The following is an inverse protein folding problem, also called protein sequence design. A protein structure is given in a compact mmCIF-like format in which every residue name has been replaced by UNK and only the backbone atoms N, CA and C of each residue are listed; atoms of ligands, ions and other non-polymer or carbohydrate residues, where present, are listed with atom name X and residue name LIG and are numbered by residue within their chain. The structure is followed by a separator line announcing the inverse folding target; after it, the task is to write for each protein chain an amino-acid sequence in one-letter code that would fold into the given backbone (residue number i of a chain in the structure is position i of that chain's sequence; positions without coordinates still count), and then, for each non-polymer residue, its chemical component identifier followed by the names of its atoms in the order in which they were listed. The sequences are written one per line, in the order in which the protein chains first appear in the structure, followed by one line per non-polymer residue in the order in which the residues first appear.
data_IF_570799731483
#
_entry.id   IF_570799731483
#
_cell.length_a   1.000
_cell.length_b   1.000
_cell.length_c   1.000
_cell.angle_alpha   90.00
_cell.angle_beta   90.00
_cell.angle_gamma   90.00
#
_symmetry.space_group_name_H-M   'P 1'
#
loop_
_entity.id
_entity.type
_entity.pdbx_description
1 polymer ?
#
# COMPACT_ATOMS: atom_id res chain seq x y z
N UNK A 1 22.03 -3.82 3.00
CA UNK A 1 20.82 -3.08 3.49
C UNK A 1 19.60 -3.88 4.38
N UNK A 2 19.28 -4.75 3.43
CA UNK A 2 17.63 -5.49 3.27
C UNK A 2 18.20 -6.23 4.50
N UNK A 3 19.31 -6.96 5.08
CA UNK A 3 19.57 -7.62 6.08
C UNK A 3 19.28 -6.70 7.37
N UNK A 4 19.55 -5.79 7.27
CA UNK A 4 20.00 -4.52 8.03
C UNK A 4 18.53 -4.38 9.10
N UNK A 5 17.58 -3.87 7.34
CA UNK A 5 16.46 -3.80 7.68
C UNK A 5 15.51 -4.99 8.10
N UNK A 6 15.58 -5.76 7.81
CA UNK A 6 15.15 -7.04 8.36
C UNK A 6 15.45 -7.21 9.87
N UNK A 7 16.86 -7.17 10.16
CA UNK A 7 17.17 -7.36 11.32
C UNK A 7 16.45 -6.32 12.82
N UNK A 8 16.11 -4.46 12.19
CA UNK A 8 15.16 -3.82 12.98
C UNK A 8 13.65 -4.50 13.12
N UNK A 9 12.77 -4.94 12.19
CA UNK A 9 12.01 -5.59 12.03
C UNK A 9 11.67 -6.55 13.24
N UNK A 10 12.51 -7.36 13.06
CA UNK A 10 12.58 -8.64 13.57
C UNK A 10 13.05 -8.23 15.34
N UNK A 11 13.72 -7.06 15.76
CA UNK A 11 14.20 -6.35 17.48
C UNK A 11 12.67 -5.75 17.61
N UNK A 12 12.07 -5.19 16.55
CA UNK A 12 11.07 -4.30 17.05
C UNK A 12 9.74 -5.22 17.22
N UNK A 13 9.53 -6.63 16.75
CA UNK A 13 8.83 -7.52 16.97
C UNK A 13 9.00 -8.07 18.45
N UNK A 14 9.85 -8.21 18.69
CA UNK A 14 10.05 -9.13 20.28
C UNK A 14 10.49 -7.93 21.30
N UNK A 15 10.72 -6.44 20.71
CA UNK A 15 10.70 -5.75 21.83
C UNK A 15 9.86 -5.20 22.74
N UNK A 16 8.55 -5.68 22.26
CA UNK A 16 6.80 -5.83 23.75
C UNK A 16 7.44 -7.18 24.83
N UNK A 17 7.95 -8.20 24.19
CA UNK A 17 8.66 -9.33 25.11
C UNK A 17 10.15 -9.18 26.09
N UNK A 18 10.90 -8.48 25.46
CA UNK A 18 12.37 -8.66 25.69
C UNK A 18 12.50 -6.85 25.49
N UNK A 19 13.63 -6.70 26.51
CA UNK A 19 14.39 -5.59 26.22
C UNK A 19 15.53 -5.85 25.50
N UNK A 20 15.38 -4.71 24.02
CA UNK A 20 16.17 -4.95 22.95
C UNK A 20 16.14 -3.52 22.52
N UNK A 21 15.99 -2.58 23.59
CA UNK A 21 16.14 -1.34 23.76
C UNK A 21 18.03 -0.66 22.51
N UNK A 22 18.93 -1.23 22.95
CA UNK A 22 20.46 -0.75 22.71
C UNK A 22 20.26 -1.33 21.62
N UNK A 23 20.21 -2.50 21.15
CA UNK A 23 19.85 -3.11 19.68
C UNK A 23 19.23 -2.57 18.52
N UNK A 24 18.11 -2.07 18.93
CA UNK A 24 17.13 -1.51 18.20
C UNK A 24 17.73 -0.20 17.82
N UNK A 25 18.50 0.98 18.71
CA UNK A 25 19.08 2.08 18.79
C UNK A 25 20.61 1.58 17.56
N UNK A 26 21.09 0.85 18.22
CA UNK A 26 22.23 0.86 17.39
C UNK A 26 21.79 0.44 15.99
N UNK A 27 21.32 -0.33 15.70
CA UNK A 27 21.02 -0.68 14.43
C UNK A 27 20.49 0.42 13.78
N UNK A 28 19.58 0.83 13.96
CA UNK A 28 19.37 2.46 13.74
C UNK A 28 20.89 3.45 13.53
N UNK A 29 21.04 3.57 14.46
CA UNK A 29 22.03 4.58 14.35
C UNK A 29 23.22 4.32 13.44
N UNK A 30 23.44 2.81 13.29
CA UNK A 30 24.54 2.16 12.23
C UNK A 30 24.14 2.45 10.95
N UNK A 31 22.65 2.85 10.33
CA UNK A 31 22.68 3.07 9.23
C UNK A 31 22.59 2.22 8.63
N UNK A 32 22.63 1.96 7.01
CA UNK A 32 22.65 0.61 5.91
C UNK A 32 21.16 0.54 6.24
N UNK A 33 20.22 0.61 6.60
CA UNK A 33 18.62 0.29 6.31
C UNK A 33 18.16 0.80 4.73
N UNK A 34 17.16 0.75 4.46
CA UNK A 34 16.02 1.15 3.56
C UNK A 34 16.27 2.42 3.25
N UNK A 35 16.61 3.11 1.86
CA UNK A 35 16.63 4.40 2.05
C UNK A 35 15.82 5.14 0.86
N UNK A 36 15.18 4.38 0.18
CA UNK A 36 14.52 4.58 -0.66
C UNK A 36 13.62 3.42 -1.02
N UNK A 37 13.13 4.18 -1.92
CA UNK A 37 11.83 2.79 -2.73
C UNK A 37 12.95 2.02 -4.07
N UNK A 38 13.96 2.38 -4.22
CA UNK A 38 14.38 1.43 -4.33
C UNK A 38 15.32 0.70 -4.46
N UNK A 39 15.16 0.42 -2.91
CA UNK A 39 15.38 -0.40 -1.72
C UNK A 39 14.72 -1.68 -1.62
N UNK A 40 13.72 -0.98 -2.19
CA UNK A 40 12.40 -2.52 -1.71
C UNK A 40 12.92 -3.74 -1.99
N UNK A 41 13.04 -4.62 -1.36
CA UNK A 41 13.20 -5.95 -0.80
C UNK A 41 11.79 -6.34 -2.16
N UNK A 42 12.02 -6.81 -3.49
CA UNK A 42 10.60 -7.81 -4.04
C UNK A 42 11.02 -8.68 -5.16
N UNK A 43 10.63 -9.64 -4.95
CA UNK A 43 10.65 -10.50 -6.48
C UNK A 43 9.83 -9.79 -7.55
N UNK A 44 10.86 -9.64 -8.40
CA UNK A 44 10.01 -9.27 -9.65
C UNK A 44 10.02 -10.21 -10.62
N UNK A 45 8.34 -10.16 -11.14
CA UNK A 45 7.98 -10.95 -12.12
C UNK A 45 8.27 -10.94 -13.39
N UNK A 46 8.60 -11.61 -14.59
CA UNK A 46 8.98 -11.60 -15.75
C UNK A 46 7.88 -11.36 -16.65
N UNK A 47 6.72 -11.34 -16.15
CA UNK A 47 5.36 -11.67 -16.92
C UNK A 47 5.13 -12.88 -17.84
N UNK A 48 5.50 -13.73 -18.11
CA UNK A 48 5.85 -14.92 -18.91
C UNK A 48 5.98 -15.81 -18.18
N UNK A 49 5.13 -16.93 -18.13
CA UNK A 49 4.99 -18.39 -17.69
C UNK A 49 6.73 -19.18 -17.42
N UNK A 50 6.62 -19.55 -16.32
CA UNK A 50 6.40 -19.88 -15.34
C UNK A 50 6.37 -18.69 -14.20
N UNK A 51 7.02 -17.31 -14.37
CA UNK A 51 7.78 -16.65 -13.91
C UNK A 51 6.54 -15.32 -13.99
N UNK A 52 5.37 -15.79 -13.84
CA UNK A 52 3.96 -14.71 -13.70
C UNK A 52 4.01 -14.42 -12.44
N UNK A 53 3.22 -12.89 -12.21
CA UNK A 53 2.38 -12.89 -10.85
C UNK A 53 1.44 -13.85 -10.64
N UNK A 54 0.88 -14.30 -9.34
CA UNK A 54 0.17 -15.60 -9.33
C UNK A 54 -1.28 -15.68 -9.58
N UNK A 55 -1.39 -14.02 -9.46
CA UNK A 55 -3.02 -14.12 -10.22
C UNK A 55 -3.78 -13.88 -11.26
N UNK A 56 -2.04 -13.39 -12.39
CA UNK A 56 -2.42 -12.75 -13.56
C UNK A 56 -3.35 -14.38 -14.08
N UNK A 57 -2.59 -15.74 -14.28
CA UNK A 57 -3.04 -16.84 -14.66
C UNK A 57 -4.82 -16.92 -14.48
N UNK A 58 -4.98 -16.85 -13.36
CA UNK A 58 -6.59 -16.99 -12.81
C UNK A 58 -7.48 -16.53 -13.85
N UNK A 59 -8.45 -17.61 -13.97
CA UNK A 59 -10.02 -17.25 -14.74
C UNK A 59 -10.44 -16.53 -13.95
N UNK A 60 -11.09 -15.64 -15.07
CA UNK A 60 -11.75 -14.50 -14.82
C UNK A 60 -13.03 -14.59 -13.93
N UNK A 61 -13.54 -15.64 -14.02
CA UNK A 61 -14.78 -15.89 -12.96
C UNK A 61 -14.30 -15.83 -11.35
N UNK A 62 -12.85 -16.48 -11.24
CA UNK A 62 -12.15 -16.90 -10.04
C UNK A 62 -11.82 -15.88 -9.47
N UNK A 63 -11.23 -14.72 -10.64
CA UNK A 63 -10.92 -13.70 -10.50
C UNK A 63 -11.85 -12.38 -10.22
N UNK A 64 -13.06 -12.67 -10.08
CA UNK A 64 -13.86 -12.04 -9.83
C UNK A 64 -14.62 -12.05 -8.38
N UNK A 65 -14.42 -12.71 -7.92
CA UNK A 65 -14.62 -13.54 -6.71
C UNK A 65 -13.86 -12.80 -5.40
N UNK A 66 -12.61 -11.63 -6.23
CA UNK A 66 -11.58 -11.14 -5.09
C UNK A 66 -11.78 -9.44 -5.66
N UNK A 67 -12.25 -8.91 -4.43
CA UNK A 67 -12.59 -7.86 -4.56
C UNK A 67 -12.05 -7.03 -3.25
N UNK A 68 -11.74 -5.80 -3.04
CA UNK A 68 -11.68 -4.87 -2.06
C UNK A 68 -12.69 -5.04 -1.40
N UNK A 69 -11.67 -4.95 -0.03
CA UNK A 69 -12.57 -5.35 1.07
C UNK A 69 -13.52 -4.25 1.83
N UNK A 70 -14.70 -4.13 1.82
CA UNK A 70 -15.61 -2.58 2.49
C UNK A 70 -14.33 -1.66 3.42
N UNK A 71 -13.75 -2.45 4.42
CA UNK A 71 -13.29 -2.06 5.29
C UNK A 71 -11.62 -0.86 4.64
N UNK A 72 -11.11 -1.17 3.87
CA UNK A 72 -10.15 -0.81 3.30
C UNK A 72 -10.78 0.44 2.49
N UNK A 73 -12.00 -0.01 1.70
CA UNK A 73 -12.66 0.50 1.08
C UNK A 73 -12.93 2.17 1.54
N UNK A 74 -13.62 1.87 2.56
CA UNK A 74 -14.09 3.27 3.30
C UNK A 74 -12.77 3.85 3.96
N UNK A 75 -11.86 3.53 4.35
CA UNK A 75 -10.19 4.77 4.83
C UNK A 75 -10.27 4.74 3.58
N UNK A 76 -9.81 4.12 2.56
CA UNK A 76 -9.30 5.30 1.45
C UNK A 76 -10.05 6.17 0.87
N UNK A 77 -11.23 5.50 0.34
CA UNK A 77 -12.57 6.69 0.13
C UNK A 77 -12.42 8.06 1.10
N UNK A 78 -12.54 7.99 2.15
CA UNK A 78 -12.76 8.78 3.55
C UNK A 78 -11.19 9.74 3.54
N UNK A 79 -10.04 9.50 2.96
CA UNK A 79 -9.22 9.97 3.14
C UNK A 79 -8.69 10.49 1.55
N UNK A 80 -9.07 10.12 0.73
CA UNK A 80 -9.41 10.44 -0.49
C UNK A 80 -7.60 9.67 -0.96
N UNK A 81 -7.29 8.59 -0.64
CA UNK A 81 -6.18 8.00 -0.43
C UNK A 81 -5.81 7.79 -1.89
N UNK A 82 -4.69 8.46 -2.88
CA UNK A 82 -4.34 8.23 -4.32
C UNK A 82 -4.03 6.53 -4.52
N UNK A 83 -3.72 5.75 -3.52
CA UNK A 83 -3.52 4.15 -3.76
C UNK A 83 -4.47 3.46 -4.22
N UNK A 84 -6.28 4.34 -3.67
CA UNK A 84 -7.44 3.12 -4.09
C UNK A 84 -7.52 3.24 -5.65
N UNK A 85 -7.05 4.06 -6.28
CA UNK A 85 -6.66 3.61 -8.14
C UNK A 85 -5.78 2.47 -8.20
N UNK A 86 -4.78 2.21 -7.70
CA UNK A 86 -3.64 1.22 -7.62
C UNK A 86 -4.17 -0.07 -7.06
N UNK A 87 -5.14 -0.18 -6.05
CA UNK A 87 -5.75 -1.25 -5.57
C UNK A 87 -6.97 -1.78 -6.12
N UNK A 88 -7.72 -0.98 -6.57
CA UNK A 88 -8.81 -1.29 -6.97
C UNK A 88 -9.39 -0.78 -8.28
N UNK A 89 -9.88 -1.76 -9.70
CA UNK A 89 -10.48 -1.06 -10.55
C UNK A 89 -12.09 -0.32 -10.35
N UNK A 90 -11.96 0.57 -11.06
CA UNK A 90 -13.26 1.30 -10.90
C UNK A 90 -14.35 0.09 -11.62
N UNK A 91 -15.51 0.09 -11.14
CA UNK A 91 -16.75 -0.24 -11.44
C UNK A 91 -17.79 0.12 -12.71
N UNK A 92 -17.50 1.34 -13.15
CA UNK A 92 -17.79 1.74 -14.17
C UNK A 92 -16.82 2.06 -15.25
N UNK A 93 -16.00 1.15 -15.58
CA UNK A 93 -14.69 1.21 -16.24
C UNK A 93 -14.67 1.58 -17.53
N UNK A 94 -16.18 0.29 -17.73
CA UNK A 94 -16.60 0.65 -19.70
C UNK A 94 -17.11 2.25 -20.16
N UNK A 95 -17.87 2.56 -18.97
CA UNK A 95 -18.30 3.94 -18.91
C UNK A 95 -17.19 5.21 -18.95
N UNK A 96 -16.57 4.58 -18.69
CA UNK A 96 -14.97 5.65 -18.43
C UNK A 96 -14.63 5.59 -19.76
N UNK A 97 -13.72 4.42 -20.18
CA UNK A 97 -13.57 4.19 -21.21
C UNK A 97 -14.07 4.95 -22.86
N UNK A 98 -15.83 4.65 -22.42
CA UNK A 98 -16.98 5.61 -23.60
C UNK A 98 -16.63 7.35 -23.45
N UNK A 99 -16.00 7.63 -22.53
CA UNK A 99 -16.51 9.10 -22.33
C UNK A 99 -15.33 9.73 -21.04
N UNK A 100 -14.52 10.47 -21.77
CA UNK A 100 -13.11 11.11 -20.86
C UNK A 100 -14.10 12.36 -19.22
N UNK A 101 -15.74 12.34 -19.62
CA UNK A 101 -16.30 13.11 -18.18
C UNK A 101 -16.69 11.98 -17.18
N UNK A 102 -16.82 10.82 -17.20
CA UNK A 102 -16.84 10.10 -16.92
C UNK A 102 -16.18 9.54 -15.37
N UNK A 103 -16.57 9.68 -14.11
CA UNK A 103 -15.65 9.98 -12.84
C UNK A 103 -15.59 8.62 -12.39
N UNK A 104 -14.30 7.96 -12.23
CA UNK A 104 -14.39 6.59 -11.81
C UNK A 104 -15.39 6.62 -10.59
N UNK A 105 -15.69 5.10 -10.30
CA UNK A 105 -16.72 4.68 -9.30
C UNK A 105 -16.07 3.75 -8.53
N UNK A 106 -15.95 3.48 -6.94
CA UNK A 106 -15.09 2.70 -6.42
C UNK A 106 -15.88 1.86 -5.53
N UNK A 107 -15.87 0.70 -5.13
CA UNK A 107 -16.64 -0.12 -4.24
C UNK A 107 -15.89 -0.47 -2.96
N UNK A 108 -16.33 -1.27 -1.70
CA UNK A 108 -16.10 -2.17 -1.24
C UNK A 108 -17.06 -3.33 -1.03
N UNK A 109 -16.44 -4.51 -0.80
CA UNK A 109 -17.00 -6.04 -0.95
C UNK A 109 -17.39 -5.82 0.90
N UNK A 110 -18.19 -6.76 1.27
CA UNK A 110 -18.56 -6.83 2.70
C UNK A 110 -17.21 -8.52 2.71
N UNK A 111 -16.60 -8.49 4.03
CA UNK A 111 -15.86 -9.45 4.13
C UNK A 111 -16.81 -10.63 4.67
N UNK A 112 -16.45 -12.16 4.40
CA UNK A 112 -17.10 -13.06 5.04
C UNK A 112 -18.79 -12.85 4.05
N UNK A 113 -18.72 -12.27 3.21
CA UNK A 113 -20.33 -12.71 1.95
C UNK A 113 -20.53 -13.96 1.87
N UNK A 114 -21.36 -15.20 1.95
CA UNK A 114 -21.91 -16.08 1.46
C UNK A 114 -22.15 -15.96 -0.18
N UNK A 115 -22.43 -14.60 -0.45
CA UNK A 115 -23.26 -14.40 -1.78
C UNK A 115 -22.15 -14.08 -3.20
N UNK A 116 -21.40 -14.50 -3.66
CA UNK A 116 -20.79 -14.12 -4.97
C UNK A 116 -21.21 -13.15 -5.70
N UNK A 117 -22.69 -13.09 -5.94
CA UNK A 117 -23.18 -12.34 -6.57
C UNK A 117 -23.44 -11.22 -5.94
N UNK A 118 -23.33 -10.64 -4.88
CA UNK A 118 -23.13 -9.54 -4.24
C UNK A 118 -21.91 -8.73 -4.46
N UNK A 119 -20.82 -9.54 -4.22
CA UNK A 119 -19.14 -9.20 -4.29
C UNK A 119 -19.09 -8.23 -5.67
N UNK A 120 -19.41 -8.70 -6.93
CA UNK A 120 -19.27 -8.25 -8.61
C UNK A 120 -20.16 -6.73 -8.50
N UNK A 121 -21.27 -6.56 -7.45
CA UNK A 121 -21.78 -5.77 -7.45
C UNK A 121 -21.64 -4.22 -6.67
N UNK A 122 -21.29 -5.12 -5.47
CA UNK A 122 -20.53 -4.05 -4.68
C UNK A 122 -19.23 -3.80 -4.49
N UNK A 123 -18.91 -4.15 -4.52
CA UNK A 123 -17.09 -4.43 -4.59
C UNK A 123 -16.31 -4.15 -5.71
N UNK A 124 -15.37 -3.36 -5.66
CA UNK A 124 -14.22 -3.27 -6.78
C UNK A 124 -13.17 -4.42 -7.23
N UNK A 125 -13.29 -4.75 -8.08
CA UNK A 125 -12.21 -5.52 -8.22
C UNK A 125 -10.82 -5.57 -7.59
N UNK A 126 -9.84 -5.99 -8.07
CA UNK A 126 -8.37 -5.94 -7.86
C UNK A 126 -7.88 -5.10 -8.80
N UNK A 127 -6.99 -4.08 -8.53
CA UNK A 127 -6.54 -2.89 -9.60
C UNK A 127 -5.86 -3.69 -10.84
N UNK A 128 -5.66 -3.03 -11.98
CA UNK A 128 -5.23 -3.53 -12.89
C UNK A 128 -3.39 -3.90 -12.89
N UNK A 129 -2.93 -3.68 -12.15
CA UNK A 129 -1.23 -3.71 -11.53
C UNK A 129 -2.14 -5.21 -11.59
N UNK A 130 -2.67 -5.91 -10.63
CA UNK A 130 -2.47 -7.05 -10.41
C UNK A 130 -3.41 -8.12 -11.28
N UNK A 131 -4.13 -7.77 -12.22
CA UNK A 131 -4.72 -8.74 -12.94
C UNK A 131 -5.01 -7.78 -14.76
N UNK A 132 -4.56 -8.60 -15.71
CA UNK A 132 -4.44 -8.75 -16.79
C UNK A 132 -5.91 -8.56 -17.56
N UNK A 133 -7.19 -7.69 -17.32
CA UNK A 133 -8.34 -7.71 -17.83
C UNK A 133 -8.63 -7.45 -19.30
N UNK A 134 -9.45 -9.08 -20.27
CA UNK A 134 -9.06 -9.01 -21.49
C UNK A 134 -9.07 -7.65 -22.17
N UNK A 135 -9.06 -7.51 -23.07
CA UNK A 135 -9.73 -5.84 -24.11
C UNK A 135 -9.16 -4.65 -23.01
N UNK A 136 -8.34 -4.42 -21.92
CA UNK A 136 -8.10 -3.28 -21.24
C UNK A 136 -6.73 -3.30 -21.49
N UNK A 137 -6.77 -2.06 -22.60
CA UNK A 137 -4.86 -1.27 -22.86
C UNK A 137 -3.93 -1.24 -21.90
N UNK A 138 -4.57 -1.58 -20.58
CA UNK A 138 -3.19 -1.29 -19.06
C UNK A 138 -2.85 -2.50 -18.67
N UNK A 139 -3.06 -3.94 -19.05
CA UNK A 139 -3.42 -4.77 -18.59
C UNK A 139 -2.50 -5.81 -17.98
N UNK A 140 -1.14 -4.81 -18.26
CA UNK A 140 0.36 -5.08 -17.64
C UNK A 140 0.06 -5.53 -16.27
N UNK A 141 -0.19 -6.72 -15.66
CA UNK A 141 -0.09 -7.25 -14.42
C UNK A 141 1.52 -6.88 -13.74
N UNK A 142 1.83 -5.24 -13.57
CA UNK A 142 3.08 -5.26 -12.97
C UNK A 142 3.58 -5.68 -11.15
N UNK A 143 2.50 -6.42 -10.85
CA UNK A 143 2.50 -6.04 -8.97
C UNK A 143 4.07 -7.55 -8.78
N UNK A 144 4.65 -6.98 -8.27
CA UNK A 144 5.74 -7.63 -7.40
C UNK A 144 5.52 -8.15 -6.15
N UNK A 145 5.66 -9.12 -6.26
CA UNK A 145 6.07 -10.16 -5.09
C UNK A 145 6.70 -9.47 -3.62
N UNK A 146 5.90 -8.53 -2.95
CA UNK A 146 6.90 -7.72 -2.00
C UNK A 146 6.89 -8.47 -0.66
N UNK A 147 8.33 -8.08 -0.18
CA UNK A 147 9.18 -8.86 0.84
C UNK A 147 9.10 -8.01 2.22
N UNK A 148 9.96 -6.66 1.86
CA UNK A 148 10.11 -5.34 2.64
C UNK A 148 9.92 -4.68 1.97
N UNK A 149 9.09 -3.65 2.08
CA UNK A 149 9.40 -1.61 1.83
C UNK A 149 10.28 -0.56 2.53
N UNK A 150 10.64 -0.18 1.77
CA UNK A 150 11.19 1.34 2.90
C UNK A 150 10.42 1.92 3.26
N UNK A 151 9.15 2.13 2.88
CA UNK A 151 8.16 2.67 3.58
C UNK A 151 7.82 1.65 5.00
N UNK A 152 8.06 0.29 5.26
CA UNK A 152 7.62 -0.26 6.50
C UNK A 152 8.95 0.21 7.34
N UNK A 153 10.59 0.05 7.02
CA UNK A 153 11.24 0.80 7.57
C UNK A 153 11.43 2.12 8.12
N UNK A 154 10.93 3.05 7.65
CA UNK A 154 10.16 4.67 8.22
C UNK A 154 9.15 4.09 9.24
N UNK A 155 8.39 3.49 9.21
CA UNK A 155 7.46 2.95 10.03
C UNK A 155 8.24 2.60 11.98
N UNK A 156 8.88 1.52 11.26
CA UNK A 156 9.81 0.96 12.16
C UNK A 156 10.33 2.08 12.54
N UNK A 157 11.36 3.15 12.34
CA UNK A 157 12.03 3.87 13.02
C UNK A 157 10.58 4.94 13.92
N UNK A 158 10.00 5.06 13.09
CA UNK A 158 8.85 6.25 13.59
C UNK A 158 8.05 5.92 14.66
N UNK A 159 8.11 4.23 14.71
CA UNK A 159 7.56 3.75 16.43
C UNK A 159 8.59 3.75 17.18
N UNK A 160 10.30 3.13 17.08
CA UNK A 160 11.23 3.19 17.69
C UNK A 160 11.49 4.64 18.27
N UNK A 161 11.33 5.76 17.97
CA UNK A 161 11.47 7.12 18.00
C UNK A 161 10.58 7.44 19.11
N UNK A 162 9.25 6.99 18.71
CA UNK A 162 7.76 7.43 19.81
C UNK A 162 7.69 6.68 20.74
N UNK A 163 8.80 5.49 21.09
CA UNK A 163 8.61 4.91 22.40
C UNK A 163 10.07 5.20 22.78
N UNK A 164 10.79 6.31 22.51
CA UNK A 164 11.63 6.71 23.23
C UNK A 164 13.12 5.49 23.04
N UNK A 165 13.27 5.01 22.04
CA UNK A 165 13.89 3.68 21.91
C UNK A 165 15.19 4.74 21.26
N UNK A 166 15.02 5.48 20.12
CA UNK A 166 15.88 6.32 19.07
C UNK A 166 15.72 7.70 19.58
N UNK A 167 16.71 8.63 19.12
CA UNK A 167 16.63 9.83 18.91
C UNK A 167 16.29 10.77 17.55
N UNK A 168 15.43 9.21 16.45
CA UNK A 168 15.04 10.09 15.45
C UNK A 168 13.78 10.72 15.65
N UNK A 169 13.67 11.57 14.61
CA UNK A 169 11.99 12.80 14.62
C UNK A 169 11.00 11.53 14.36
N UNK A 170 10.47 11.10 14.66
CA UNK A 170 8.84 10.13 14.92
C UNK A 170 8.07 11.28 13.76
N UNK A 171 7.88 12.08 13.78
CA UNK A 171 7.21 12.51 12.76
C UNK A 171 7.43 12.48 11.33
N UNK A 172 8.67 13.13 11.61
CA UNK A 172 9.77 12.69 10.25
C UNK A 172 9.83 11.79 9.51
N UNK A 173 9.77 10.69 10.24
CA UNK A 173 9.76 9.15 9.84
C UNK A 173 8.66 8.60 9.27
N UNK A 174 7.53 8.95 10.07
CA UNK A 174 6.19 8.53 9.82
C UNK A 174 5.46 9.76 8.43
N UNK A 175 5.71 10.75 8.35
CA UNK A 175 5.76 11.55 6.99
C UNK A 175 6.23 10.75 5.51
N UNK A 176 7.99 10.60 6.20
CA UNK A 176 8.50 9.74 4.91
C UNK A 176 7.90 8.39 4.74
N UNK A 177 7.82 7.50 5.47
CA UNK A 177 6.92 6.31 5.31
C UNK A 177 5.44 6.49 4.48
N UNK A 178 4.22 7.07 4.98
CA UNK A 178 3.40 7.53 3.96
C UNK A 178 3.59 7.56 2.34
N UNK A 179 4.23 8.46 2.16
CA UNK A 179 5.14 9.21 1.06
C UNK A 179 5.88 8.40 0.25
N UNK A 180 6.57 7.31 0.83
CA UNK A 180 6.69 6.20 0.20
C UNK A 180 5.95 5.08 -0.27
N UNK A 181 5.12 5.23 0.95
CA UNK A 181 4.22 3.95 0.56
C UNK A 181 2.93 4.20 -0.68
N UNK A 182 2.99 5.70 -0.95
CA UNK A 182 1.95 6.05 -2.12
C UNK A 182 2.86 6.22 -3.21
N UNK A 183 4.02 6.70 -3.23
CA UNK A 183 4.75 6.71 -4.44
C UNK A 183 5.49 5.49 -4.85
N UNK A 184 5.53 4.29 -4.46
CA UNK A 184 6.15 3.24 -4.97
C UNK A 184 4.79 2.92 -5.62
N UNK A 185 3.52 3.20 -5.69
CA UNK A 185 2.78 2.76 -6.76
C UNK A 185 2.19 3.39 -7.80
N UNK A 186 1.66 5.26 -7.44
CA UNK A 186 1.53 6.61 -8.32
C UNK A 186 2.04 7.50 -7.74
N UNK A 187 1.90 8.66 -8.35
CA UNK A 187 2.38 10.16 -7.96
C UNK A 187 0.97 10.65 -8.11
N UNK A 188 -0.14 10.59 -8.56
CA UNK A 188 -1.16 10.86 -9.25
C UNK A 188 -2.11 11.14 -7.83
N UNK A 189 -1.78 12.35 -7.51
CA UNK A 189 -3.02 13.50 -6.62
C UNK A 189 -3.54 13.78 -6.78
N UNK A 190 -3.56 14.51 -8.24
CA UNK A 190 -4.86 15.29 -9.02
C UNK A 190 -5.88 14.20 -8.97
N UNK A 191 -5.99 13.44 -9.43
CA UNK A 191 -7.13 12.07 -9.60
C UNK A 191 -7.26 12.06 -8.27
N UNK A 192 -7.39 12.38 -7.12
CA UNK A 192 -7.88 12.08 -5.98
C UNK A 192 -8.51 13.73 -5.14
N UNK A 193 -8.09 14.75 -6.23
CA UNK A 193 -7.89 16.18 -5.48
C UNK A 193 -7.23 16.73 -4.65
N UNK A 194 -5.75 16.44 -4.55
CA UNK A 194 -4.83 17.16 -4.31
C UNK A 194 -3.68 18.09 -4.77
N UNK A 195 -3.18 18.65 -4.56
CA UNK A 195 -1.86 19.42 -5.13
C UNK A 195 -0.99 18.77 -5.87
N UNK A 196 -0.23 17.77 -4.30
CA UNK A 196 0.46 16.89 -3.77
C UNK A 196 0.65 16.52 -2.93
N UNK A 197 1.93 15.76 -2.23
CA UNK A 197 1.72 14.47 -1.38
C UNK A 197 1.97 15.85 0.01
N UNK A 198 2.21 16.79 -0.15
CA UNK A 198 1.95 18.20 1.32
C UNK A 198 0.82 18.48 1.66
N UNK A 199 -0.02 18.69 0.91
CA UNK A 199 -1.58 19.04 0.75
C UNK A 199 -2.32 17.59 1.28
N UNK A 200 -1.81 16.41 0.67
CA UNK A 200 -2.73 15.37 0.77
C UNK A 200 -2.55 14.87 2.89
N UNK A 201 -1.08 15.16 2.83
CA UNK A 201 -0.44 14.97 4.50
C UNK A 201 -1.51 15.90 5.09
N UNK A 202 -1.69 16.92 4.83
CA UNK A 202 -1.83 18.26 6.15
C UNK A 202 -3.67 18.43 5.95
N UNK A 203 -4.20 17.54 4.61
CA UNK A 203 -5.31 18.05 4.95
C UNK A 203 -6.32 16.72 5.11
N UNK A 204 -6.02 15.74 4.23
CA UNK A 204 -6.25 14.11 5.12
C UNK A 204 -6.73 13.82 5.99
N UNK A 205 -8.27 13.33 6.19
CA UNK A 205 -8.39 12.91 7.59
C UNK A 205 -8.07 12.14 7.85
N UNK A 206 -7.16 11.73 9.03
CA UNK A 206 -6.41 11.22 10.16
C UNK A 206 -4.97 10.98 9.78
N UNK A 207 -4.57 11.40 8.74
CA UNK A 207 -2.91 11.08 8.15
C UNK A 207 -2.41 11.45 8.51
N UNK A 208 -2.83 13.01 8.83
CA UNK A 208 -1.39 13.74 9.79
C UNK A 208 -1.22 13.21 11.41
N UNK A 209 -0.01 12.73 11.30
CA UNK A 209 0.90 12.70 13.28
C UNK A 209 0.44 13.62 14.19
N UNK A 210 -0.25 12.58 14.77
CA UNK A 210 -0.97 13.11 15.87
C UNK A 210 0.04 12.40 17.46
N UNK A 211 0.99 12.36 17.25
CA UNK A 211 2.05 12.47 18.67
C UNK A 211 1.24 11.01 19.39
N UNK A 212 0.63 9.93 19.00
CA UNK A 212 0.50 8.73 19.58
C UNK A 212 0.73 7.34 18.82
N UNK A 213 1.03 6.62 19.49
CA UNK A 213 0.96 5.11 19.05
C UNK A 213 -0.32 4.45 19.53
N UNK A 214 -1.01 4.61 18.19
CA UNK A 214 -2.15 3.48 18.26
C UNK A 214 -1.88 1.90 18.52
N UNK A 215 -2.37 1.91 19.42
CA UNK A 215 -2.03 0.60 20.10
C UNK A 215 -2.53 -0.80 19.47
#
# INVERSE_FOLDING_TARGET
KFANSLKLRLLMYVSNSVDVTTEIDACISAGNLFESNADNAALVFTGNFPNEFPLVPMKEGDFDAVNLGIRAFEAMSEQKDPRLMEYARPKNVEAMMASDTVKAVYGGAVNGSENTDVCPKDGSRLGLRYYNYPGHPMADAMANGIIMTYAEVEFLIAEAAQKGISSEDAEAHYKSGIQASIEQYTMDYDAMGWDDFEDFYANATGVSYDGTIAG
#
